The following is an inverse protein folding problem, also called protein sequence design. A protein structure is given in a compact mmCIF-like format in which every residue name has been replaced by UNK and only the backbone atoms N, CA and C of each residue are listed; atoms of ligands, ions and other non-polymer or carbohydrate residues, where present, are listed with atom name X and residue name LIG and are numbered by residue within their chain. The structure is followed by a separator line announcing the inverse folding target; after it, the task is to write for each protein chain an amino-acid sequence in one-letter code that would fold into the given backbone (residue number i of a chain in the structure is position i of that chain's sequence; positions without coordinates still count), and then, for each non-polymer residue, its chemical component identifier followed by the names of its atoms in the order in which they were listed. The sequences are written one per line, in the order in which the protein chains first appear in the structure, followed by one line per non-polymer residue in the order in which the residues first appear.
data_IF_024951382349
#
_entry.id   IF_024951382349
#
_cell.length_a   1.000
_cell.length_b   1.000
_cell.length_c   1.000
_cell.angle_alpha   90.00
_cell.angle_beta   90.00
_cell.angle_gamma   90.00
#
_symmetry.space_group_name_H-M   'P 1'
#
loop_
_entity.id
_entity.type
_entity.pdbx_description
1 polymer ?
#
# COMPACT_ATOMS: atom_id res chain seq x y z
N UNK A 1 6.41 37.03 25.41
CA UNK A 1 5.08 36.74 25.61
C UNK A 1 4.91 35.49 26.32
N UNK A 2 5.90 34.47 26.67
CA UNK A 2 5.94 33.73 27.68
C UNK A 2 5.73 33.54 29.29
N UNK A 3 6.62 34.71 29.06
CA UNK A 3 6.60 35.50 31.04
C UNK A 3 5.30 36.18 31.26
N UNK A 4 4.47 37.27 30.06
CA UNK A 4 2.94 37.67 30.26
C UNK A 4 2.14 36.69 30.21
N UNK A 5 2.14 35.49 29.19
CA UNK A 5 1.28 34.58 29.59
C UNK A 5 1.34 33.92 31.32
N UNK A 6 2.30 34.10 31.54
CA UNK A 6 2.75 33.11 33.06
C UNK A 6 2.08 33.87 33.91
N UNK A 7 1.69 35.28 34.05
CA UNK A 7 1.24 36.00 35.39
C UNK A 7 0.15 36.76 35.00
N UNK A 8 -0.67 36.41 33.52
CA UNK A 8 -1.61 36.24 33.58
C UNK A 8 -2.83 35.28 33.58
N UNK A 9 -1.81 33.85 33.66
CA UNK A 9 -2.42 32.52 34.38
C UNK A 9 -2.32 32.23 35.68
N UNK A 10 -1.38 33.23 36.26
CA UNK A 10 -1.32 33.36 37.65
C UNK A 10 -2.31 33.76 38.32
N UNK A 11 -3.20 35.23 37.46
CA UNK A 11 -4.18 36.12 38.64
C UNK A 11 -5.35 35.44 38.45
N UNK A 12 -5.44 34.34 37.54
CA UNK A 12 -6.71 33.39 37.26
C UNK A 12 -7.02 32.35 38.06
N UNK A 13 -6.02 31.71 39.15
CA UNK A 13 -5.60 30.76 39.68
C UNK A 13 -6.88 30.21 40.31
N UNK A 14 -7.79 30.91 40.70
CA UNK A 14 -8.66 30.44 41.70
C UNK A 14 -10.17 29.91 40.58
N UNK A 15 -10.16 29.88 39.25
CA UNK A 15 -11.35 29.40 38.87
C UNK A 15 -10.71 27.88 38.04
N UNK A 16 -11.66 26.97 37.68
CA UNK A 16 -11.32 25.60 37.56
C UNK A 16 -10.32 25.77 35.97
N UNK A 17 -9.12 25.12 36.05
CA UNK A 17 -8.00 26.02 35.44
C UNK A 17 -8.19 26.13 33.51
N UNK A 18 -9.35 25.09 33.14
CA UNK A 18 -9.90 24.83 32.00
C UNK A 18 -10.82 26.57 31.42
N UNK A 19 -11.18 27.04 32.15
CA UNK A 19 -12.05 27.73 32.33
C UNK A 19 -10.94 29.26 31.74
N UNK A 20 -9.60 29.04 32.55
CA UNK A 20 -8.97 30.31 32.02
C UNK A 20 -8.32 30.54 30.71
N UNK A 21 -8.15 29.19 29.93
CA UNK A 21 -7.33 29.08 29.01
C UNK A 21 -8.53 29.87 27.83
N UNK A 22 -9.94 28.97 28.22
CA UNK A 22 -11.02 29.48 27.07
C UNK A 22 -11.27 31.18 27.13
N UNK A 23 -11.41 31.69 28.31
CA UNK A 23 -11.21 33.20 28.48
C UNK A 23 -10.78 33.76 27.18
N UNK A 24 -9.40 33.40 27.09
CA UNK A 24 -8.51 34.44 25.73
C UNK A 24 -8.97 33.22 24.60
N UNK A 25 -8.96 31.98 24.76
CA UNK A 25 -8.58 31.63 23.34
C UNK A 25 -10.17 30.41 23.09
N UNK A 26 -10.42 30.62 22.06
CA UNK A 26 -11.88 30.53 21.72
C UNK A 26 -11.29 28.79 20.92
N UNK A 27 -11.11 27.63 21.98
CA UNK A 27 -11.01 26.20 21.10
C UNK A 27 -11.35 25.27 22.59
N UNK A 28 -12.28 24.64 21.89
CA UNK A 28 -12.96 23.35 22.30
C UNK A 28 -12.42 21.63 22.19
N UNK A 29 -11.53 21.25 23.25
CA UNK A 29 -11.59 20.03 22.77
C UNK A 29 -12.79 18.92 22.34
N UNK A 30 -12.28 18.08 21.89
CA UNK A 30 -14.04 17.36 21.02
C UNK A 30 -13.04 15.84 20.80
N UNK A 31 -14.14 15.17 20.75
CA UNK A 31 -13.63 13.52 20.04
C UNK A 31 -13.22 12.67 21.82
N UNK A 32 -12.40 11.50 21.80
CA UNK A 32 -11.81 10.57 22.54
C UNK A 32 -11.15 12.13 24.11
N UNK A 33 -10.81 12.55 24.04
CA UNK A 33 -9.84 13.53 24.56
C UNK A 33 -10.95 15.15 25.36
N UNK A 34 -12.49 14.85 25.03
CA UNK A 34 -13.32 16.25 25.56
C UNK A 34 -13.14 16.51 26.78
N UNK A 35 -13.07 15.74 27.29
CA UNK A 35 -12.64 15.82 29.37
C UNK A 35 -11.41 16.30 29.46
N UNK A 36 -10.54 16.14 28.32
CA UNK A 36 -9.10 16.98 29.30
C UNK A 36 -9.07 18.33 28.78
N UNK A 37 -8.66 19.09 29.68
CA UNK A 37 -8.07 20.64 30.33
C UNK A 37 -6.68 21.10 29.17
N UNK A 38 -7.16 22.42 28.65
CA UNK A 38 -6.29 22.63 27.50
C UNK A 38 -4.35 22.37 28.51
N UNK A 39 -4.20 22.70 29.49
CA UNK A 39 -2.98 22.46 30.30
C UNK A 39 -2.17 21.04 29.99
N UNK A 40 -3.06 19.99 30.06
CA UNK A 40 -2.59 18.69 29.72
C UNK A 40 -1.63 18.44 28.88
N UNK A 41 -2.47 18.73 27.85
CA UNK A 41 -1.78 18.76 26.30
C UNK A 41 -0.20 20.20 26.20
N UNK A 42 -0.74 20.90 26.75
CA UNK A 42 0.08 22.57 26.43
C UNK A 42 0.71 23.06 27.42
N UNK A 43 1.13 21.87 28.31
CA UNK A 43 1.46 22.65 29.71
C UNK A 43 0.85 23.54 30.60
N UNK A 44 1.50 24.36 31.46
CA UNK A 44 0.72 25.10 33.05
C UNK A 44 0.17 26.32 32.47
N UNK A 45 1.27 26.98 31.64
CA UNK A 45 1.23 28.50 30.59
C UNK A 45 0.76 28.41 29.20
N UNK A 46 0.46 27.01 28.79
CA UNK A 46 0.53 26.81 27.17
C UNK A 46 1.96 27.27 26.53
N UNK A 47 2.94 26.70 27.36
CA UNK A 47 4.40 26.58 26.41
C UNK A 47 4.54 25.58 25.54
N UNK A 48 3.46 24.35 25.17
CA UNK A 48 3.91 24.28 24.65
C UNK A 48 2.93 24.36 22.97
N UNK A 49 3.48 24.98 21.83
CA UNK A 49 2.42 25.47 20.96
C UNK A 49 1.82 24.82 20.20
N UNK A 50 2.39 23.05 19.65
CA UNK A 50 2.07 22.30 19.21
C UNK A 50 2.56 21.35 19.75
N UNK A 51 1.62 20.60 20.42
CA UNK A 51 1.98 19.22 21.35
C UNK A 51 1.77 17.71 20.84
N UNK A 52 1.76 17.91 19.84
CA UNK A 52 1.47 16.53 18.99
C UNK A 52 2.75 16.33 18.00
N UNK A 53 3.31 17.40 17.18
CA UNK A 53 4.68 17.30 16.58
C UNK A 53 5.47 16.27 16.76
N UNK A 54 6.11 15.37 15.56
CA UNK A 54 7.46 15.30 16.09
C UNK A 54 8.78 16.01 16.03
N UNK A 55 8.56 16.84 16.31
CA UNK A 55 9.85 17.78 16.43
C UNK A 55 9.88 18.07 17.87
N UNK A 56 9.05 18.27 18.88
CA UNK A 56 9.19 17.95 20.44
C UNK A 56 8.81 16.40 20.96
N UNK A 57 8.82 15.54 20.41
CA UNK A 57 8.36 13.92 20.70
C UNK A 57 7.15 13.94 20.73
N UNK A 58 5.88 14.44 20.12
CA UNK A 58 4.63 14.83 20.53
C UNK A 58 4.31 14.93 22.82
N UNK A 59 5.21 15.66 23.03
CA UNK A 59 5.36 16.47 24.71
C UNK A 59 3.91 15.99 25.35
N UNK A 60 3.01 16.36 24.67
CA UNK A 60 1.67 16.78 24.73
C UNK A 60 0.85 15.02 25.00
N UNK A 61 1.30 14.06 24.42
CA UNK A 61 1.00 12.99 24.21
C UNK A 61 1.62 12.15 25.14
N UNK A 62 2.74 11.80 25.00
CA UNK A 62 3.52 10.67 25.57
C UNK A 62 3.56 10.64 27.04
N UNK A 63 3.32 11.66 27.87
CA UNK A 63 2.61 11.67 29.27
C UNK A 63 2.01 10.71 29.45
N UNK A 64 0.86 10.21 29.01
CA UNK A 64 -0.52 9.98 28.91
C UNK A 64 -0.10 7.96 27.64
N UNK A 65 0.18 8.39 26.82
CA UNK A 65 0.52 7.55 25.59
C UNK A 65 2.01 7.31 25.99
N UNK A 66 2.38 5.89 26.21
CA UNK A 66 3.50 5.41 26.40
C UNK A 66 3.96 5.07 25.32
N UNK A 67 5.33 5.43 24.77
CA UNK A 67 6.23 5.10 23.84
C UNK A 67 5.39 5.19 22.28
N UNK A 68 4.92 7.09 22.21
CA UNK A 68 3.64 6.75 21.36
C UNK A 68 4.64 7.64 20.31
N UNK A 69 6.16 8.36 20.92
CA UNK A 69 6.69 9.15 19.97
C UNK A 69 7.70 8.29 18.73
N UNK A 70 7.65 6.58 19.27
CA UNK A 70 8.61 5.51 18.35
C UNK A 70 7.83 5.47 17.14
N UNK A 71 6.69 5.98 17.15
CA UNK A 71 5.97 5.94 15.61
C UNK A 71 6.78 6.89 14.49
N UNK A 72 7.26 7.73 15.09
CA UNK A 72 8.30 8.87 14.23
C UNK A 72 9.34 8.30 14.04
N UNK A 73 9.86 6.84 14.56
CA UNK A 73 11.28 6.08 13.95
C UNK A 73 11.31 5.54 13.30
N UNK A 74 10.67 4.85 12.94
CA UNK A 74 9.44 3.98 12.03
C UNK A 74 9.31 4.33 10.08
N UNK A 75 8.65 3.68 9.45
CA UNK A 75 8.95 4.01 8.40
C UNK A 75 8.06 5.08 7.79
N UNK A 76 6.78 5.13 8.38
CA UNK A 76 6.00 6.19 8.11
C UNK A 76 6.26 7.17 8.56
N UNK A 77 7.24 7.53 9.01
CA UNK A 77 8.51 9.01 9.29
C UNK A 77 9.72 9.15 8.17
N UNK A 78 10.46 8.42 8.31
CA UNK A 78 11.45 8.07 8.15
C UNK A 78 11.74 8.04 6.93
N UNK A 79 11.12 6.95 6.13
CA UNK A 79 11.16 6.63 4.71
C UNK A 79 12.57 6.25 4.11
N UNK A 80 13.33 5.74 5.00
CA UNK A 80 14.82 5.39 4.79
C UNK A 80 14.85 4.64 3.76
N UNK A 81 13.81 3.51 3.24
CA UNK A 81 13.70 2.40 2.45
C UNK A 81 13.24 3.69 0.80
N UNK A 82 12.40 4.32 1.08
CA UNK A 82 12.29 4.99 -0.35
C UNK A 82 13.24 6.29 -0.84
N UNK A 83 13.98 7.09 0.08
CA UNK A 83 14.86 7.55 0.18
C UNK A 83 16.61 6.84 -0.63
N UNK A 84 17.17 5.70 -0.08
CA UNK A 84 17.52 4.99 -0.36
C UNK A 84 17.41 4.17 -2.10
N UNK A 85 16.05 3.74 -2.20
CA UNK A 85 15.63 3.95 -3.59
C UNK A 85 16.08 4.77 -4.65
N UNK A 86 15.45 6.20 -4.16
CA UNK A 86 15.66 7.56 -4.78
C UNK A 86 17.53 7.57 -5.04
N UNK A 87 18.02 7.16 -3.88
CA UNK A 87 19.73 7.75 -4.14
C UNK A 87 20.00 6.70 -5.38
N UNK A 88 19.92 5.32 -5.09
CA UNK A 88 20.33 4.44 -5.89
C UNK A 88 19.71 4.20 -7.88
N UNK A 89 18.79 4.97 -7.85
CA UNK A 89 17.97 4.54 -8.79
C UNK A 89 17.88 5.88 -9.58
N UNK A 90 17.47 7.17 -9.02
CA UNK A 90 17.44 8.78 -9.70
C UNK A 90 18.33 9.30 -9.57
N UNK A 91 19.38 9.67 -8.19
CA UNK A 91 20.14 10.23 -7.85
C UNK A 91 20.94 10.50 -9.33
N UNK A 92 21.07 10.02 -10.54
CA UNK A 92 22.08 10.35 -11.77
C UNK A 92 20.85 11.23 -12.36
N UNK A 93 19.85 10.62 -12.62
CA UNK A 93 18.49 11.57 -13.45
C UNK A 93 18.39 12.92 -13.01
N UNK A 94 17.58 12.72 -11.65
CA UNK A 94 17.33 13.70 -11.23
C UNK A 94 17.70 13.34 -9.35
N UNK A 95 18.48 14.28 -8.81
CA UNK A 95 18.86 13.95 -7.65
C UNK A 95 17.76 14.81 -6.48
N UNK A 96 16.72 15.48 -7.50
CA UNK A 96 15.95 15.74 -6.54
C UNK A 96 14.68 15.29 -6.23
N UNK A 97 14.74 13.97 -7.56
CA UNK A 97 13.21 13.51 -8.05
C UNK A 97 12.91 13.02 -6.32
N UNK A 98 12.94 12.85 -5.52
CA UNK A 98 12.34 12.21 -3.94
C UNK A 98 11.99 13.85 -3.10
N UNK A 99 12.41 14.59 -2.89
CA UNK A 99 11.58 15.95 -2.63
C UNK A 99 10.46 16.27 -3.38
N UNK A 100 10.75 16.43 -4.54
CA UNK A 100 9.29 16.62 -5.41
C UNK A 100 8.47 15.48 -5.87
N UNK A 101 8.83 14.33 -5.77
CA UNK A 101 7.28 12.99 -5.69
C UNK A 101 7.52 12.41 -4.67
N UNK A 102 8.35 12.42 -3.50
CA UNK A 102 7.34 11.65 -2.33
C UNK A 102 7.15 12.21 -1.03
N UNK A 103 6.77 13.81 -0.62
CA UNK A 103 6.79 14.51 0.00
C UNK A 103 4.96 14.38 1.07
N UNK A 104 4.65 13.64 0.28
CA UNK A 104 3.19 14.15 0.60
C UNK A 104 2.35 13.24 1.50
N UNK A 105 2.92 12.11 2.15
CA UNK A 105 2.31 10.87 2.98
C UNK A 105 3.11 10.74 4.19
N UNK A 106 3.95 11.01 4.70
CA UNK A 106 4.68 11.26 6.01
C UNK A 106 4.39 11.61 7.59
N UNK A 107 3.86 10.54 8.19
CA UNK A 107 4.03 10.81 9.72
C UNK A 107 4.63 12.17 10.51
N UNK A 108 4.33 13.48 10.93
CA UNK A 108 4.70 14.46 10.94
C UNK A 108 4.18 15.03 12.39
N UNK A 109 3.34 14.16 12.34
CA UNK A 109 2.01 14.26 13.97
C UNK A 109 1.47 13.65 14.03
N UNK A 110 0.82 13.31 15.85
CA UNK A 110 -0.48 11.95 16.11
C UNK A 110 -1.35 12.54 16.00
N UNK A 111 -1.59 14.05 15.02
CA UNK A 111 -2.95 14.36 14.37
C UNK A 111 -2.97 14.00 13.25
N UNK A 112 -2.11 13.77 12.22
CA UNK A 112 -2.41 12.83 11.13
C UNK A 112 -2.81 11.75 10.99
N UNK A 113 -3.46 10.77 11.65
CA UNK A 113 -4.13 9.72 12.06
C UNK A 113 -5.49 10.04 12.84
N UNK A 114 -5.25 11.12 14.09
CA UNK A 114 -5.97 11.18 14.77
C UNK A 114 -6.76 12.21 15.20
N UNK A 115 -6.61 13.13 13.78
CA UNK A 115 -7.63 14.42 14.09
C UNK A 115 -6.96 15.54 13.50
N UNK A 116 -7.74 16.91 13.79
CA UNK A 116 -7.23 18.02 13.28
C UNK A 116 -7.34 18.99 14.73
N UNK A 117 -5.95 19.71 14.83
CA UNK A 117 -6.49 20.39 15.68
C UNK A 117 -6.85 19.89 17.02
N UNK A 118 -7.65 20.39 17.47
CA UNK A 118 -8.64 19.93 19.03
C UNK A 118 -9.18 19.44 18.72
N UNK A 119 -9.79 18.29 17.74
CA UNK A 119 -10.42 17.36 17.44
C UNK A 119 -9.77 15.90 17.69
N UNK A 120 -9.70 15.44 18.67
CA UNK A 120 -8.88 14.10 18.52
C UNK A 120 -10.00 13.05 18.75
N UNK A 121 -9.59 12.01 17.74
CA UNK A 121 -10.63 10.98 17.82
C UNK A 121 -9.35 9.57 17.46
N UNK A 122 -10.26 8.54 17.72
CA UNK A 122 -9.87 7.21 17.08
C UNK A 122 -9.75 6.80 15.45
N UNK A 123 -8.57 6.56 14.92
CA UNK A 123 -8.02 6.67 13.39
C UNK A 123 -9.00 5.84 13.02
N UNK A 124 -10.00 5.69 11.59
CA UNK A 124 -10.75 4.67 10.94
C UNK A 124 -10.38 4.46 9.78
N UNK A 125 -10.77 3.59 9.02
CA UNK A 125 -9.94 2.80 7.59
C UNK A 125 -9.61 4.30 6.95
N UNK A 126 -10.47 5.11 6.77
CA UNK A 126 -10.69 6.21 5.76
C UNK A 126 -9.29 7.01 6.10
N UNK A 127 -9.21 7.44 7.22
CA UNK A 127 -7.88 8.11 7.84
C UNK A 127 -7.02 7.01 6.95
N UNK A 128 -6.40 5.68 7.17
CA UNK A 128 -5.56 5.40 6.94
C UNK A 128 -5.26 5.36 5.32
N UNK A 129 -6.31 5.60 4.70
CA UNK A 129 -6.44 5.83 3.08
C UNK A 129 -6.23 6.71 2.65
N UNK A 130 -6.31 8.03 3.43
CA UNK A 130 -5.58 9.17 2.80
C UNK A 130 -4.40 8.66 2.37
N UNK A 131 -3.39 8.51 3.10
CA UNK A 131 -1.91 7.70 2.73
C UNK A 131 -1.71 6.20 1.96
N UNK A 132 -2.58 5.40 2.51
CA UNK A 132 -2.61 3.83 1.75
C UNK A 132 -3.77 4.26 0.70
N UNK A 133 -3.62 4.62 -0.33
CA UNK A 133 -4.36 4.51 -1.33
C UNK A 133 -3.74 4.40 -2.69
N UNK A 134 -4.67 3.61 -3.73
CA UNK A 134 -3.85 3.70 -4.90
C UNK A 134 -3.05 2.52 -4.89
N UNK A 135 -1.68 2.78 -5.26
CA UNK A 135 -0.87 1.43 -5.25
C UNK A 135 -0.19 1.46 -3.91
N UNK A 136 -0.16 2.21 -3.39
CA UNK A 136 0.13 2.04 -1.51
C UNK A 136 -1.04 1.11 -0.73
N UNK A 137 -0.72 0.19 -0.91
CA UNK A 137 -1.62 -1.01 -0.06
C UNK A 137 -2.23 -0.28 0.94
N UNK A 138 -3.95 -1.19 0.46
CA UNK A 138 -5.13 -0.36 1.53
C UNK A 138 -6.41 -0.25 0.65
N UNK A 139 -6.01 0.45 -0.08
CA UNK A 139 -7.44 0.78 -1.07
C UNK A 139 -8.07 -0.44 -1.58
N UNK A 140 -7.32 -1.72 -1.68
CA UNK A 140 -8.09 -2.61 -2.43
C UNK A 140 -8.33 -3.33 -1.42
N UNK A 141 -8.20 -3.27 0.24
CA UNK A 141 -9.28 -3.85 1.24
C UNK A 141 -10.61 -3.63 1.06
N UNK A 142 -10.69 -1.78 0.73
CA UNK A 142 -12.30 -1.47 0.35
C UNK A 142 -12.40 -1.97 -0.92
N UNK A 143 -11.96 -2.47 -1.53
CA UNK A 143 -12.45 -2.96 -3.36
C UNK A 143 -12.36 -1.36 -3.91
N UNK A 144 -10.87 -0.75 -3.93
CA UNK A 144 -10.82 0.07 -4.50
C UNK A 144 -9.09 -0.12 -5.42
N UNK A 145 -9.33 0.13 -6.47
CA UNK A 145 -8.35 -0.47 -7.88
C UNK A 145 -7.67 0.84 -8.30
N UNK A 146 -7.42 1.62 -8.70
CA UNK A 146 -6.23 2.77 -9.15
C UNK A 146 -6.98 2.58 -10.81
N UNK A 147 -6.97 3.58 -11.17
CA UNK A 147 -7.67 3.91 -12.94
C UNK A 147 -6.42 4.29 -13.52
N UNK A 148 -6.36 3.82 -14.65
CA UNK A 148 -5.98 4.36 -16.35
C UNK A 148 -5.65 6.08 -16.24
N UNK A 149 -4.25 5.98 -15.88
CA UNK A 149 -3.37 7.68 -15.85
C UNK A 149 -4.35 8.54 -17.14
N UNK A 150 -4.78 8.22 -17.97
CA UNK A 150 -5.52 8.89 -19.23
C UNK A 150 -6.37 9.22 -18.88
N UNK A 151 -6.56 11.00 -18.87
CA UNK A 151 -7.90 11.61 -18.48
C UNK A 151 -9.04 11.48 -18.79
N UNK A 152 -9.06 10.02 -19.76
CA UNK A 152 -10.52 9.51 -20.72
C UNK A 152 -10.64 8.91 -19.60
N UNK A 153 -10.58 8.30 -18.39
CA UNK A 153 -10.86 7.24 -17.63
C UNK A 153 -10.90 7.40 -15.87
N UNK A 154 -10.56 8.87 -15.86
CA UNK A 154 -10.64 9.66 -14.56
C UNK A 154 -12.23 10.17 -14.30
N UNK A 155 -13.05 8.74 -14.23
CA UNK A 155 -14.41 9.36 -13.98
C UNK A 155 -15.19 8.65 -12.78
N UNK A 156 -16.63 8.82 -12.90
CA UNK A 156 -17.27 7.98 -11.78
C UNK A 156 -16.66 7.89 -9.94
N UNK A 157 -16.84 7.09 -9.40
CA UNK A 157 -16.76 7.74 -7.64
C UNK A 157 -15.08 8.01 -7.76
N UNK A 158 -15.04 9.06 -6.63
CA UNK A 158 -13.82 8.97 -5.65
C UNK A 158 -13.75 8.85 -4.74
N UNK A 159 -12.40 8.49 -4.06
CA UNK A 159 -11.97 9.20 -2.57
C UNK A 159 -10.84 10.05 -2.80
N UNK A 160 -10.70 10.77 -1.32
CA UNK A 160 -9.93 12.27 -1.28
C UNK A 160 -9.21 12.51 -2.86
N UNK A 161 -10.22 12.97 -4.02
CA UNK A 161 -10.14 13.48 -4.99
C UNK A 161 -9.21 12.48 -6.40
N UNK A 162 -9.91 10.99 -5.78
CA UNK A 162 -8.97 10.14 -7.17
C UNK A 162 -10.03 9.35 -7.42
N UNK A 163 -9.90 9.39 -8.82
CA UNK A 163 -10.79 8.01 -9.22
C UNK A 163 -10.83 6.83 -8.99
N UNK A 164 -11.43 5.88 -8.72
CA UNK A 164 -11.08 4.51 -8.58
C UNK A 164 -11.75 3.75 -9.47
N UNK A 165 -11.27 2.24 -9.76
CA UNK A 165 -12.09 0.91 -10.06
C UNK A 165 -13.18 0.25 -9.21
N UNK A 166 -14.03 0.24 -9.00
CA UNK A 166 -14.74 -0.30 -7.61
C UNK A 166 -14.68 -2.15 -8.11
N UNK A 167 -14.28 -2.73 -7.33
CA UNK A 167 -13.59 -3.73 -7.46
C UNK A 167 -14.40 -4.59 -6.14
N UNK A 168 -14.45 -5.92 -5.71
CA UNK A 168 -14.56 -7.29 -5.12
C UNK A 168 -14.15 -6.73 -4.15
N UNK A 169 -14.69 -5.88 -2.17
CA UNK A 169 -13.43 -5.77 -1.62
C UNK A 169 -13.33 -6.90 -1.10
N UNK A 170 -12.08 -6.72 0.55
CA UNK A 170 -11.95 -8.60 1.08
C UNK A 170 -12.88 -8.37 2.22
N UNK A 171 -13.40 -10.02 2.16
CA UNK A 171 -14.18 -10.38 3.09
C UNK A 171 -14.00 -9.64 4.61
N UNK A 172 -12.91 -9.75 5.31
CA UNK A 172 -12.56 -8.80 6.65
C UNK A 172 -13.30 -7.36 6.80
N UNK A 173 -13.33 -6.35 5.31
CA UNK A 173 -14.07 -4.96 5.16
C UNK A 173 -15.20 -5.52 5.36
N UNK A 174 -15.79 -6.56 4.28
CA UNK A 174 -17.52 -6.78 4.10
C UNK A 174 -17.63 -6.97 5.72
N UNK A 175 -17.55 -7.44 6.51
CA UNK A 175 -17.75 -7.61 8.07
C UNK A 175 -17.62 -6.52 8.63
N UNK A 176 -16.95 -5.53 8.22
CA UNK A 176 -16.56 -4.06 9.22
C UNK A 176 -15.83 -4.62 9.69
N UNK A 177 -14.63 -5.24 9.62
CA UNK A 177 -13.36 -5.27 9.77
C UNK A 177 -12.61 -3.82 9.51
N UNK A 178 -11.86 -2.52 10.59
CA UNK A 178 -10.80 -1.69 10.21
C UNK A 178 -9.49 -1.91 9.80
N UNK A 179 -8.88 -1.52 9.43
CA UNK A 179 -6.91 -1.28 9.09
C UNK A 179 -6.47 -1.75 10.87
N UNK A 180 -6.78 -1.32 12.42
CA UNK A 180 -6.56 -1.09 13.08
C UNK A 180 -6.57 -2.94 13.85
N UNK A 181 -7.83 -3.65 13.35
CA UNK A 181 -7.88 -4.81 13.84
C UNK A 181 -6.73 -5.81 13.63
N UNK A 182 -5.99 -5.31 12.76
CA UNK A 182 -4.80 -6.26 12.07
C UNK A 182 -3.42 -5.22 12.67
N UNK A 183 -3.24 -4.13 12.13
CA UNK A 183 -2.40 -3.02 12.31
C UNK A 183 -2.61 -1.60 13.80
N UNK A 184 -2.31 -2.60 14.94
CA UNK A 184 -2.60 -2.11 16.16
C UNK A 184 -1.62 -1.24 15.67
N UNK A 185 -2.09 0.05 16.76
CA UNK A 185 -1.30 1.04 17.22
C UNK A 185 0.55 0.34 18.36
N UNK A 186 0.00 -0.53 18.96
CA UNK A 186 1.27 -1.38 19.39
C UNK A 186 1.85 -1.70 18.82
N UNK A 187 1.89 -2.15 17.66
CA UNK A 187 2.39 -2.84 16.73
C UNK A 187 3.31 -1.61 15.85
N UNK A 188 2.52 -0.67 15.50
CA UNK A 188 2.58 0.13 14.57
C UNK A 188 4.20 1.44 15.20
N UNK A 189 4.40 1.24 16.43
CA UNK A 189 5.25 2.33 17.54
C UNK A 189 6.12 1.09 17.97
N UNK A 190 6.23 -0.29 17.55
CA UNK A 190 6.71 -1.20 17.82
C UNK A 190 7.96 -1.21 16.37
N UNK A 191 7.31 -0.76 15.60
CA UNK A 191 8.05 -0.58 13.81
C UNK A 191 7.31 -1.90 13.16
N UNK A 192 6.74 -2.35 13.87
CA UNK A 192 5.82 -4.04 13.08
C UNK A 192 5.02 -3.24 12.24
N UNK A 193 4.67 -4.00 10.94
CA UNK A 193 4.10 -3.98 9.80
C UNK A 193 2.49 -4.76 10.09
N UNK A 194 2.29 -5.24 10.54
CA UNK A 194 1.34 -5.60 10.96
C UNK A 194 0.84 -6.41 12.78
N UNK A 195 0.07 -6.58 13.89
CA UNK A 195 0.00 -7.15 14.73
C UNK A 195 -0.58 -8.65 14.48
N UNK A 196 -1.21 -8.92 14.05
CA UNK A 196 -1.81 -10.23 13.50
C UNK A 196 -1.81 -10.96 12.17
N UNK A 197 -1.48 -12.02 12.15
CA UNK A 197 -1.93 -12.73 10.63
C UNK A 197 -2.68 -13.54 10.83
N UNK A 198 -3.05 -14.61 9.47
CA UNK A 198 -3.79 -15.08 9.17
C UNK A 198 -4.61 -16.11 10.67
N UNK A 199 -3.28 -16.88 10.43
CA UNK A 199 -3.74 -18.10 11.45
C UNK A 199 -3.41 -17.67 13.14
N UNK A 200 -3.74 -16.44 13.54
CA UNK A 200 -4.02 -16.27 15.02
C UNK A 200 -5.16 -15.63 14.78
N UNK A 201 -6.18 -15.82 13.88
CA UNK A 201 -7.19 -16.03 14.04
C UNK A 201 -8.32 -17.30 13.27
N UNK A 202 -7.51 -17.67 12.36
CA UNK A 202 -7.88 -18.66 11.17
C UNK A 202 -7.34 -20.10 11.63
N UNK A 203 -7.91 -21.19 11.42
CA UNK A 203 -7.35 -22.55 11.96
C UNK A 203 -7.83 -23.11 10.47
N UNK A 204 -6.52 -23.56 9.95
CA UNK A 204 -6.97 -23.88 8.40
C UNK A 204 -7.72 -25.47 8.53
N UNK A 205 -8.94 -25.12 7.79
CA UNK A 205 -9.43 -26.66 8.32
C UNK A 205 -9.34 -27.88 7.58
N UNK A 206 -8.52 -29.56 7.82
CA UNK A 206 -8.17 -30.32 6.87
C UNK A 206 -8.61 -30.33 5.76
N UNK A 207 -10.11 -30.18 6.41
CA UNK A 207 -10.95 -30.98 5.26
C UNK A 207 -11.47 -30.13 3.65
N UNK A 208 -10.89 -29.02 3.99
CA UNK A 208 -10.60 -28.71 2.53
C UNK A 208 -9.13 -29.17 2.03
N UNK A 209 -9.53 -29.44 0.55
CA UNK A 209 -8.49 -29.98 -0.40
C UNK A 209 -7.29 -29.49 -0.23
N UNK A 210 -6.89 -27.92 -0.59
CA UNK A 210 -6.14 -26.67 -0.55
C UNK A 210 -5.06 -27.08 0.64
N UNK A 211 -5.95 -27.01 2.31
CA UNK A 211 -5.16 -27.22 3.30
C UNK A 211 -4.76 -29.17 3.79
N UNK A 212 -5.52 -29.57 3.31
CA UNK A 212 -4.80 -31.27 3.31
C UNK A 212 -3.55 -31.37 2.65
N UNK A 213 -3.18 -30.77 1.85
CA UNK A 213 -1.70 -30.03 1.48
C UNK A 213 -0.83 -29.96 1.99
N UNK A 214 -0.51 -30.67 3.24
CA UNK A 214 1.05 -30.01 4.11
C UNK A 214 2.24 -29.19 3.08
N UNK A 215 2.39 -29.33 1.95
CA UNK A 215 3.21 -28.83 1.45
C UNK A 215 2.73 -27.40 1.03
N UNK A 216 1.34 -26.86 0.99
CA UNK A 216 0.69 -25.79 0.91
C UNK A 216 0.55 -24.71 2.03
N UNK A 217 0.01 -25.36 3.34
CA UNK A 217 0.60 -24.66 4.16
C UNK A 217 2.10 -24.47 4.92
N UNK A 218 2.66 -25.32 4.46
CA UNK A 218 4.21 -25.77 4.79
C UNK A 218 5.57 -24.21 4.08
N UNK A 219 4.80 -24.07 2.64
CA UNK A 219 5.45 -23.64 1.90
C UNK A 219 5.31 -21.63 1.50
N UNK A 220 3.41 -22.10 1.54
CA UNK A 220 2.95 -21.00 0.87
C UNK A 220 2.38 -19.84 2.33
N UNK A 221 2.22 -18.45 1.65
CA UNK A 221 1.60 -17.46 2.72
C UNK A 221 -0.03 -17.72 2.02
N UNK A 222 -1.04 -17.17 3.26
CA UNK A 222 -2.45 -18.20 3.10
C UNK A 222 -2.91 -16.91 1.54
N UNK A 223 -2.31 -15.52 1.64
CA UNK A 223 -2.53 -14.67 1.04
C UNK A 223 -2.31 -14.85 -0.83
N UNK A 224 -1.41 -16.09 -0.88
CA UNK A 224 -0.95 -16.50 -2.27
C UNK A 224 -2.17 -17.54 -2.67
N UNK A 225 -3.28 -17.97 -2.27
CA UNK A 225 -4.45 -19.02 -2.86
C UNK A 225 -5.50 -17.63 -2.50
N UNK A 226 -5.72 -16.59 -1.23
CA UNK A 226 -6.86 -16.40 -0.30
C UNK A 226 -7.16 -14.66 -1.42
N UNK A 227 -6.02 -13.92 -1.57
CA UNK A 227 -6.12 -12.60 -2.76
C UNK A 227 -6.90 -13.12 -3.67
N UNK A 228 -7.92 -12.58 -4.39
CA UNK A 228 -8.94 -12.53 -5.40
C UNK A 228 -8.03 -11.58 -6.82
N UNK A 229 -7.23 -10.54 -6.02
CA UNK A 229 -6.85 -9.73 -7.24
C UNK A 229 -6.10 -8.97 -6.81
N UNK A 230 -5.02 -8.55 -7.10
CA UNK A 230 -4.29 -7.55 -7.01
C UNK A 230 -3.61 -6.35 -7.97
N UNK A 231 -3.68 -5.32 -7.76
CA UNK A 231 -3.30 -4.06 -8.42
C UNK A 231 -1.96 -4.00 -8.48
N UNK A 232 -1.63 -3.79 -10.23
CA UNK A 232 -0.10 -4.01 -10.87
C UNK A 232 -0.11 -2.88 -11.50
N UNK A 233 0.97 -2.43 -11.84
CA UNK A 233 1.58 -1.46 -12.46
C UNK A 233 2.71 -1.74 -13.14
N UNK A 234 2.74 -1.96 -14.48
CA UNK A 234 4.14 -2.85 -15.35
C UNK A 234 4.52 -1.36 -16.34
N UNK A 235 5.80 -1.06 -16.08
CA UNK A 235 6.56 0.22 -16.53
C UNK A 235 6.28 1.26 -15.98
N UNK A 236 6.73 2.23 -15.72
CA UNK A 236 6.49 3.66 -15.16
C UNK A 236 7.32 4.77 -15.53
N UNK A 237 6.19 5.52 -16.99
CA UNK A 237 7.02 6.30 -17.55
C UNK A 237 7.06 7.68 -16.33
N UNK A 238 8.22 8.33 -16.49
CA UNK A 238 8.49 10.14 -15.15
C UNK A 238 9.31 10.57 -16.97
N UNK A 239 8.22 11.78 -17.04
CA UNK A 239 8.81 12.57 -17.84
C UNK A 239 8.72 14.22 -17.50
N UNK A 240 10.35 14.14 -17.00
CA UNK A 240 10.44 15.66 -16.46
C UNK A 240 10.24 16.83 -17.69
N UNK A 241 9.83 17.82 -17.38
CA UNK A 241 9.62 19.08 -18.73
C UNK A 241 9.85 20.10 -17.85
N UNK A 242 10.68 20.72 -18.52
CA UNK A 242 11.09 22.35 -18.70
C UNK A 242 11.36 23.02 -19.24
N UNK A 243 9.89 23.91 -19.20
CA UNK A 243 9.95 25.12 -20.27
C UNK A 243 9.62 24.70 -21.74
N UNK A 244 8.55 23.25 -21.42
CA UNK A 244 8.04 22.82 -22.54
C UNK A 244 6.10 22.71 -22.28
N UNK A 245 5.96 23.46 -23.56
CA UNK A 245 4.61 23.20 -24.03
C UNK A 245 3.93 22.06 -24.16
N UNK A 246 4.73 21.30 -25.13
CA UNK A 246 4.42 19.62 -25.63
C UNK A 246 4.19 19.00 -24.04
N UNK A 247 4.00 19.19 -23.02
CA UNK A 247 3.77 18.57 -22.04
C UNK A 247 2.30 18.87 -21.89
N UNK A 248 1.33 19.48 -22.42
CA UNK A 248 0.07 19.66 -22.91
C UNK A 248 -0.79 18.33 -23.87
N UNK A 249 0.59 17.84 -24.41
CA UNK A 249 0.16 17.16 -25.47
C UNK A 249 -0.33 15.49 -24.87
N UNK A 250 -0.01 15.29 -23.34
CA UNK A 250 0.12 14.25 -22.62
C UNK A 250 -1.26 14.24 -21.85
N UNK A 251 -2.43 13.15 -22.41
CA UNK A 251 -3.49 13.45 -22.11
C UNK A 251 -3.96 12.53 -20.59
N UNK A 252 -2.87 12.80 -19.86
CA UNK A 252 -2.88 11.96 -18.57
C UNK A 252 -3.28 12.49 -16.88
N UNK A 253 -3.34 12.63 -15.79
CA UNK A 253 -3.36 12.87 -15.05
C UNK A 253 -1.93 13.56 -14.39
N UNK A 254 -2.24 14.72 -14.08
CA UNK A 254 -1.06 15.15 -13.56
C UNK A 254 -0.49 15.06 -12.40
N UNK A 255 0.13 15.26 -11.60
CA UNK A 255 0.76 15.12 -10.35
C UNK A 255 1.32 15.99 -10.01
N UNK A 256 2.29 16.37 -10.77
CA UNK A 256 3.05 18.08 -9.73
C UNK A 256 3.14 18.98 -11.04
N UNK A 257 3.99 20.36 -11.35
CA UNK A 257 4.11 20.98 -12.34
C UNK A 257 5.50 20.13 -12.84
N UNK A 258 6.57 19.26 -12.49
CA UNK A 258 7.52 19.22 -12.85
C UNK A 258 7.19 17.79 -13.94
N UNK A 259 7.00 16.97 -13.22
CA UNK A 259 6.71 15.72 -14.12
C UNK A 259 4.86 15.34 -14.43
N UNK A 260 5.47 14.52 -15.71
CA UNK A 260 4.61 13.85 -15.97
C UNK A 260 4.55 12.42 -15.71
N UNK A 261 3.50 11.65 -15.29
CA UNK A 261 3.63 10.07 -14.92
C UNK A 261 2.45 9.70 -16.46
N UNK A 262 2.61 8.28 -16.73
CA UNK A 262 1.96 7.43 -17.53
C UNK A 262 2.62 6.28 -17.17
N UNK A 263 1.86 4.90 -17.24
CA UNK A 263 1.98 3.73 -17.59
C UNK A 263 1.90 2.75 -18.52
N UNK A 264 2.65 1.69 -19.14
CA UNK A 264 2.57 1.28 -19.96
C UNK A 264 1.29 0.20 -20.15
N UNK A 265 1.53 -0.56 -18.76
CA UNK A 265 -0.02 -1.35 -18.47
C UNK A 265 -0.41 -1.33 -16.95
N UNK A 266 -1.49 -1.28 -16.73
CA UNK A 266 -2.30 -1.41 -15.19
C UNK A 266 -3.29 -2.67 -14.81
N UNK A 267 -2.94 -3.42 -13.91
CA UNK A 267 -4.25 -5.04 -14.30
C UNK A 267 -4.33 -5.08 -13.07
N UNK A 268 -5.74 -5.09 -12.22
CA UNK A 268 -6.70 -5.87 -11.66
C UNK A 268 -6.82 -6.99 -11.35
N UNK A 269 -5.98 -8.02 -11.53
CA UNK A 269 -5.82 -9.63 -11.85
C UNK A 269 -5.05 -10.12 -10.56
N UNK A 270 -5.72 -11.69 -10.64
CA UNK A 270 -4.45 -12.30 -9.57
C UNK A 270 -3.30 -12.28 -9.48
N UNK A 271 -2.61 -12.74 -8.27
CA UNK A 271 -1.62 -11.54 -8.04
C UNK A 271 -0.22 -12.81 -8.66
N UNK A 272 0.77 -12.25 -8.84
CA UNK A 272 1.94 -12.70 -9.74
C UNK A 272 2.62 -13.22 -8.32
N UNK A 273 3.09 -14.20 -7.97
CA UNK A 273 3.52 -15.30 -6.97
C UNK A 273 5.49 -15.58 -7.10
N UNK A 274 6.10 -14.84 -6.08
CA UNK A 274 7.19 -15.32 -5.94
C UNK A 274 7.56 -15.74 -4.54
N UNK A 275 8.91 -15.53 -4.24
CA UNK A 275 9.34 -15.93 -2.64
C UNK A 275 9.36 -14.77 -2.03
N UNK A 276 8.82 -14.44 -1.14
CA UNK A 276 9.52 -14.30 0.29
C UNK A 276 11.04 -14.23 0.66
N UNK A 277 11.15 -13.21 1.89
CA UNK A 277 12.70 -13.35 2.31
C UNK A 277 12.50 -14.72 3.43
N UNK A 278 11.50 -15.21 3.94
CA UNK A 278 11.22 -16.70 4.28
C UNK A 278 11.59 -17.79 3.51
N UNK A 279 11.66 -17.50 2.23
CA UNK A 279 11.58 -18.57 1.09
C UNK A 279 9.87 -19.58 1.00
N UNK A 280 9.09 -18.57 1.27
CA UNK A 280 7.81 -18.92 1.38
C UNK A 280 7.29 -18.56 -0.21
N UNK A 281 6.13 -19.02 -0.72
CA UNK A 281 5.42 -18.63 -2.17
C UNK A 281 4.55 -17.30 -1.40
N UNK A 282 4.74 -16.80 -2.47
CA UNK A 282 4.16 -14.99 -1.94
C UNK A 282 3.68 -14.49 -2.78
N UNK A 283 2.58 -13.08 -2.68
CA UNK A 283 2.37 -12.62 -4.39
C UNK A 283 3.36 -11.39 -4.01
N UNK A 284 3.82 -11.45 -5.26
CA UNK A 284 5.08 -10.00 -5.40
C UNK A 284 4.49 -9.47 -6.65
N UNK A 285 4.89 -7.93 -6.45
CA UNK A 285 4.41 -6.96 -7.53
C UNK A 285 5.16 -6.58 -7.70
N UNK A 286 5.32 -5.36 -9.34
CA UNK A 286 5.86 -4.33 -9.33
C UNK A 286 6.40 -3.55 -8.76
N UNK A 287 7.07 -3.02 -7.99
CA UNK A 287 7.12 -1.67 -7.36
C UNK A 287 7.54 -0.64 -7.88
N UNK A 288 8.57 -0.71 -8.40
CA UNK A 288 8.99 0.56 -9.41
C UNK A 288 9.49 -0.26 -10.63
N UNK A 289 8.84 -0.29 -11.40
CA UNK A 289 9.81 -0.69 -13.24
C UNK A 289 9.43 0.54 -13.97
N UNK A 290 10.40 1.78 -13.49
CA UNK A 290 11.01 3.28 -13.98
C UNK A 290 11.30 3.78 -14.95
N UNK A 291 11.13 4.14 -15.97
CA UNK A 291 11.75 4.66 -17.18
C UNK A 291 11.68 6.22 -17.22
N UNK A 292 12.60 6.72 -17.38
CA UNK A 292 12.96 8.44 -17.29
C UNK A 292 13.27 8.77 -18.77
N UNK A 293 12.26 9.84 -19.16
CA UNK A 293 12.90 11.16 -19.81
C UNK A 293 12.78 12.48 -19.77
N UNK A 294 13.72 12.99 -20.16
CA UNK A 294 13.79 14.48 -19.83
C UNK A 294 13.68 15.42 -21.22
N UNK A 295 13.27 16.26 -20.88
CA UNK A 295 12.39 17.30 -22.28
C UNK A 295 12.31 18.79 -21.94
N UNK A 296 13.81 19.27 -22.33
CA UNK A 296 13.62 20.61 -22.33
C UNK A 296 13.38 21.77 -23.54
N UNK A 297 12.53 22.73 -23.29
CA UNK A 297 12.49 23.39 -24.79
C UNK A 297 11.74 23.02 -25.69
N UNK A 298 10.80 21.94 -25.14
CA UNK A 298 9.61 20.91 -26.62
C UNK A 298 10.68 20.19 -27.09
N UNK A 299 12.22 19.46 -26.59
CA UNK A 299 12.88 18.72 -27.44
C UNK A 299 13.89 17.72 -26.04
N UNK A 300 13.91 16.60 -26.61
CA UNK A 300 14.12 15.05 -25.69
C UNK A 300 15.62 15.65 -25.25
N UNK A 301 16.03 15.67 -24.08
CA UNK A 301 17.43 15.75 -23.53
C UNK A 301 18.06 14.08 -23.42
N UNK A 302 18.93 13.81 -24.44
CA UNK A 302 19.98 12.92 -23.61
C UNK A 302 18.85 11.56 -24.44
N UNK A 303 19.01 9.94 -23.81
CA UNK A 303 17.77 9.19 -24.47
C UNK A 303 16.67 9.23 -23.81
N UNK A 304 15.99 8.86 -24.67
CA UNK A 304 14.39 9.24 -23.92
C UNK A 304 14.12 7.58 -22.80
N UNK A 305 13.29 6.98 -22.61
CA UNK A 305 12.42 5.87 -21.68
C UNK A 305 14.05 4.90 -21.56
N UNK A 306 14.55 6.05 -20.34
CA UNK A 306 15.80 5.57 -19.79
C UNK A 306 15.64 3.98 -18.78
N UNK A 307 15.55 2.82 -18.45
CA UNK A 307 15.32 2.12 -17.32
C UNK A 307 16.36 2.33 -16.36
N UNK A 308 15.86 3.03 -15.42
CA UNK A 308 16.17 3.26 -14.38
C UNK A 308 16.19 2.28 -12.99
N UNK A 309 15.17 1.57 -12.55
CA UNK A 309 14.82 0.28 -12.00
C UNK A 309 13.68 -0.51 -12.72
N UNK A 310 14.12 -1.34 -12.24
CA UNK A 310 12.88 -2.65 -12.35
C UNK A 310 13.00 -3.81 -11.26
N UNK A 311 12.79 -3.15 -10.57
CA UNK A 311 12.22 -3.78 -8.70
C UNK A 311 10.86 -4.33 -8.75
N UNK A 312 10.80 -5.52 -8.05
CA UNK A 312 9.57 -6.03 -7.86
C UNK A 312 9.39 -6.17 -5.85
N UNK A 313 8.35 -6.05 -5.60
CA UNK A 313 8.06 -7.01 -4.20
C UNK A 313 8.14 -7.43 -3.85
N UNK A 314 7.43 -9.09 -2.46
CA UNK A 314 6.51 -9.64 -2.12
C UNK A 314 5.72 -8.90 -1.05
N UNK A 315 4.60 -8.74 -1.22
CA UNK A 315 3.68 -8.29 -0.43
C UNK A 315 2.44 -8.60 -0.30
N UNK A 316 1.40 -7.99 0.38
CA UNK A 316 -0.04 -8.36 1.01
C UNK A 316 -0.90 -7.82 0.39
N UNK A 317 -1.46 -8.27 -0.75
CA UNK A 317 -3.20 -7.59 -1.34
C UNK A 317 -3.63 -8.17 -0.21
N UNK A 318 -4.75 -6.94 0.06
CA UNK A 318 -6.02 -6.94 1.07
C UNK A 318 -7.30 -6.86 0.52
N UNK A 319 -7.20 -8.39 -0.54
CA UNK A 319 -8.61 -8.81 -0.82
C UNK A 319 -8.98 -9.97 -0.77
N UNK A 320 -8.51 -10.72 0.40
CA UNK A 320 -8.79 -11.96 0.81
C UNK A 320 -10.29 -12.07 0.81
N UNK A 321 -10.84 -13.65 0.13
CA UNK A 321 -11.80 -14.05 -0.14
C UNK A 321 -12.10 -15.39 0.52
N UNK A 322 -12.87 -16.18 0.82
CA UNK A 322 -13.12 -17.22 1.02
C UNK A 322 -13.16 -18.26 -0.16
N UNK A 323 -13.21 -18.15 -0.86
CA UNK A 323 -13.02 -18.53 -2.16
C UNK A 323 -11.72 -18.45 -2.62
N UNK A 324 -10.79 -19.64 -3.27
CA UNK A 324 -9.52 -19.36 -3.87
C UNK A 324 -9.34 -19.63 -5.73
N UNK A 325 -8.07 -19.59 -5.87
CA UNK A 325 -7.80 -19.72 -7.20
C UNK A 325 -7.83 -21.31 -7.69
N UNK A 326 -8.05 -21.96 -8.65
CA UNK A 326 -8.26 -23.43 -9.41
C UNK A 326 -6.55 -23.94 -9.15
N UNK A 327 -6.59 -25.05 -9.35
CA UNK A 327 -4.94 -25.87 -8.96
C UNK A 327 -4.05 -25.37 -10.24
N UNK A 328 -4.75 -25.35 -11.31
CA UNK A 328 -4.11 -25.04 -12.77
C UNK A 328 -3.82 -23.67 -12.46
N UNK A 329 -4.58 -22.58 -11.80
CA UNK A 329 -4.18 -21.38 -12.11
C UNK A 329 -2.66 -21.47 -11.30
N UNK A 330 -2.10 -22.25 -10.61
CA UNK A 330 -0.90 -22.00 -10.58
C UNK A 330 0.03 -23.27 -11.12
N UNK A 331 -0.65 -24.29 -10.78
CA UNK A 331 -0.14 -26.23 -11.36
C UNK A 331 0.34 -25.94 -13.11
N UNK A 332 -0.35 -25.10 -13.78
CA UNK A 332 -0.38 -25.01 -15.04
C UNK A 332 -0.21 -23.31 -15.64
N UNK A 333 -0.22 -22.22 -14.82
CA UNK A 333 0.40 -21.21 -14.98
C UNK A 333 1.53 -20.49 -14.98
N UNK A 334 2.32 -20.35 -15.87
CA UNK A 334 3.81 -20.01 -15.69
C UNK A 334 3.70 -18.77 -15.52
N UNK A 335 2.89 -17.84 -16.82
CA UNK A 335 2.86 -16.40 -16.19
C UNK A 335 2.71 -15.39 -15.15
N UNK A 336 2.09 -16.40 -14.37
CA UNK A 336 2.10 -16.07 -12.24
C UNK A 336 3.19 -16.81 -11.65
N UNK A 337 3.37 -17.07 -12.31
CA UNK A 337 5.27 -17.40 -11.36
C UNK A 337 6.54 -16.14 -12.15
N UNK A 338 6.16 -15.29 -13.36
CA UNK A 338 7.51 -14.92 -13.80
C UNK A 338 7.89 -15.81 -14.78
N UNK A 339 7.43 -16.89 -15.33
CA UNK A 339 8.09 -17.62 -16.52
C UNK A 339 7.43 -17.74 -17.50
N UNK A 340 6.64 -16.56 -18.37
CA UNK A 340 5.78 -16.65 -19.26
C UNK A 340 6.36 -16.65 -20.78
N UNK A 341 6.35 -17.79 -21.23
CA UNK A 341 7.24 -18.27 -22.53
C UNK A 341 7.19 -17.22 -23.30
N UNK A 342 8.10 -17.08 -24.34
CA UNK A 342 8.37 -15.60 -25.14
C UNK A 342 7.72 -16.03 -26.10
N UNK A 343 7.52 -17.09 -26.85
CA UNK A 343 5.96 -17.28 -28.04
C UNK A 343 4.70 -17.24 -27.52
N UNK A 344 4.80 -17.01 -25.84
CA UNK A 344 3.18 -16.58 -25.82
C UNK A 344 3.40 -15.14 -24.94
N UNK A 345 4.45 -14.53 -25.34
CA UNK A 345 4.03 -13.05 -24.97
C UNK A 345 3.27 -11.90 -25.75
N UNK A 346 2.58 -10.87 -25.23
CA UNK A 346 1.73 -10.29 -26.03
C UNK A 346 2.47 -8.70 -25.93
N UNK A 347 3.12 -8.04 -24.88
CA UNK A 347 3.83 -7.41 -24.73
C UNK A 347 5.20 -7.20 -24.98
N UNK A 348 5.57 -6.63 -25.87
CA UNK A 348 6.71 -6.29 -26.49
C UNK A 348 8.15 -5.41 -26.20
N UNK A 349 8.49 -4.92 -25.04
CA UNK A 349 9.02 -4.09 -24.01
C UNK A 349 10.31 -3.77 -24.49
N UNK A 350 11.33 -5.03 -25.80
CA UNK A 350 12.37 -5.05 -25.90
C UNK A 350 11.97 -4.42 -27.38
N UNK A 351 10.91 -4.21 -28.45
CA UNK A 351 10.35 -3.80 -29.33
C UNK A 351 10.31 -2.65 -29.08
N UNK A 352 9.79 -2.14 -28.16
CA UNK A 352 9.39 -0.91 -27.73
C UNK A 352 10.90 0.33 -27.16
N UNK A 353 12.10 -0.59 -27.32
CA UNK A 353 13.14 0.04 -26.68
C UNK A 353 13.12 0.30 -25.15
N UNK A 354 12.53 -0.44 -24.73
CA UNK A 354 12.09 -0.54 -23.02
C UNK A 354 13.38 -1.27 -22.39
N UNK A 355 14.42 -1.96 -22.73
CA UNK A 355 15.69 -2.30 -22.05
C UNK A 355 15.09 -3.73 -21.51
N UNK A 356 13.76 -4.26 -21.65
CA UNK A 356 13.19 -5.73 -20.67
C UNK A 356 12.76 -6.58 -21.81
N UNK A 357 12.97 -7.86 -22.33
CA UNK A 357 12.44 -8.61 -22.90
C UNK A 357 11.13 -9.28 -22.13
N UNK A 358 10.31 -8.90 -20.81
CA UNK A 358 9.64 -8.95 -20.58
C UNK A 358 8.78 -8.46 -19.35
N UNK A 359 7.59 -7.80 -19.16
CA UNK A 359 7.17 -7.87 -17.46
C UNK A 359 6.98 -9.25 -17.19
N UNK A 360 6.93 -10.35 -17.37
CA UNK A 360 6.70 -11.38 -16.67
C UNK A 360 7.58 -12.51 -16.37
N UNK A 361 9.19 -11.62 -16.86
CA UNK A 361 10.11 -12.79 -16.96
C UNK A 361 11.62 -12.32 -15.49
N UNK A 362 12.26 -12.98 -15.58
CA UNK A 362 13.14 -12.32 -14.21
C UNK A 362 14.14 -11.47 -14.44
N UNK A 363 14.89 -11.56 -16.31
CA UNK A 363 15.96 -10.94 -16.82
C UNK A 363 16.06 -9.39 -16.37
N UNK A 364 16.51 -9.19 -15.91
CA UNK A 364 17.14 -7.87 -16.26
C UNK A 364 15.94 -7.01 -14.75
N UNK A 365 15.85 -7.95 -13.93
CA UNK A 365 14.44 -7.60 -12.69
C UNK A 365 14.96 -8.17 -11.90
N UNK A 366 14.64 -7.38 -10.81
CA UNK A 366 14.93 -8.28 -9.27
C UNK A 366 13.30 -7.96 -8.44
N UNK A 367 13.60 -8.79 -7.11
CA UNK A 367 12.98 -8.73 -5.95
C UNK A 367 13.59 -8.34 -4.55
N UNK A 368 13.64 -6.97 -4.08
CA UNK A 368 13.75 -6.28 -3.16
C UNK A 368 13.91 -6.82 -1.97
N UNK A 369 12.77 -7.86 -1.40
CA UNK A 369 12.60 -8.84 -0.15
C UNK A 369 12.22 -10.01 -0.75
N UNK A 370 13.10 -10.40 -1.02
CA UNK A 370 12.89 -11.77 -1.62
C UNK A 370 13.58 -12.24 -2.88
N UNK A 371 12.99 -13.49 -3.89
CA UNK A 371 13.35 -13.84 -4.92
C UNK A 371 12.03 -14.25 -5.86
N UNK A 372 12.36 -14.26 -7.32
CA UNK A 372 11.62 -15.02 -8.14
C UNK A 372 11.48 -16.60 -7.99
N UNK A 373 10.40 -16.74 -8.51
CA UNK A 373 10.24 -18.32 -8.20
C UNK A 373 10.81 -19.15 -9.73
N UNK A 374 11.81 -19.97 -8.60
CA UNK A 374 12.64 -21.12 -9.43
C UNK A 374 12.07 -21.79 -10.48
N UNK A 375 12.50 -21.75 -12.12
CA UNK A 375 11.96 -22.48 -13.27
C UNK A 375 12.27 -24.11 -12.78
N UNK A 376 13.04 -24.19 -12.59
CA UNK A 376 13.03 -25.81 -12.12
C UNK A 376 11.67 -26.15 -10.77
N UNK A 377 11.76 -25.22 -9.84
CA UNK A 377 11.18 -26.01 -9.20
C UNK A 377 9.26 -25.57 -9.56
N UNK A 378 9.15 -24.70 -10.37
CA UNK A 378 7.89 -24.60 -10.97
C UNK A 378 7.65 -25.77 -11.87
N UNK A 379 8.91 -26.49 -13.07
CA UNK A 379 8.42 -27.86 -13.55
C UNK A 379 8.39 -28.98 -12.57
N UNK A 380 8.62 -28.88 -10.90
CA UNK A 380 8.20 -29.59 -10.62
C UNK A 380 7.19 -29.87 -9.69
N UNK A 381 6.21 -28.71 -9.32
CA UNK A 381 4.89 -27.65 -8.86
C UNK A 381 4.02 -28.25 -10.12
N UNK A 382 4.42 -28.13 -11.41
CA UNK A 382 3.64 -28.30 -12.94
C UNK A 382 3.52 -30.24 -12.95
N UNK A 383 4.10 -31.36 -12.27
CA UNK A 383 3.87 -32.69 -12.56
C UNK A 383 2.35 -32.83 -11.91
N UNK A 384 1.78 -33.40 -12.53
CA UNK A 384 0.58 -34.25 -12.99
C UNK A 384 0.83 -35.60 -12.61
N UNK A 385 1.14 -35.26 -11.29
CA UNK A 385 1.06 -37.02 -10.75
C UNK A 385 -0.20 -37.40 -9.82
N UNK A 386 -0.26 -38.89 -9.57
CA UNK A 386 -1.49 -39.72 -9.99
C UNK A 386 -2.39 -38.62 -8.65
N UNK A 387 -1.60 -38.20 -7.57
CA UNK A 387 -2.15 -37.45 -6.28
C UNK A 387 -2.79 -36.32 -7.09
N UNK A 388 -2.33 -35.35 -7.94
CA UNK A 388 -2.68 -33.92 -8.04
C UNK A 388 -3.86 -34.42 -9.03
N UNK A 389 -3.83 -35.22 -10.19
CA UNK A 389 -4.89 -35.83 -10.95
C UNK A 389 -6.76 -35.85 -9.76
N UNK A 390 -6.36 -37.17 -9.07
CA UNK A 390 -7.03 -37.17 -8.29
C UNK A 390 -7.75 -36.17 -7.04
N UNK A 391 -6.85 -35.21 -6.50
CA UNK A 391 -7.55 -34.26 -6.15
C UNK A 391 -8.41 -33.08 -6.56
N UNK A 392 -7.86 -32.61 -8.06
CA UNK A 392 -7.65 -31.76 -8.91
C UNK A 392 -9.54 -32.39 -9.20
N UNK A 393 -9.47 -33.54 -9.69
CA UNK A 393 -11.10 -34.03 -9.99
C UNK A 393 -11.91 -33.73 -8.75
N UNK A 394 -11.28 -33.89 -7.39
CA UNK A 394 -12.25 -33.92 -6.25
C UNK A 394 -13.06 -32.52 -5.82
N UNK A 395 -11.89 -31.81 -6.33
CA UNK A 395 -12.40 -30.10 -6.17
C UNK A 395 -13.28 -29.90 -7.31
N UNK A 396 -13.03 -30.35 -8.77
CA UNK A 396 -14.24 -29.95 -9.40
C UNK A 396 -15.97 -30.63 -8.76
N UNK A 397 -15.56 -32.01 -8.40
CA UNK A 397 -16.71 -32.03 -7.96
C UNK A 397 -17.45 -31.08 -7.01
N UNK A 398 -16.66 -30.64 -6.12
CA UNK A 398 -16.96 -29.81 -5.05
C UNK A 398 -18.07 -28.28 -6.26
N UNK A 399 -17.86 -28.51 -6.62
CA UNK A 399 -18.58 -27.05 -7.22
C UNK A 399 -20.01 -27.86 -8.29
N UNK A 400 -19.69 -28.92 -8.61
CA UNK A 400 -20.98 -29.77 -9.10
C UNK A 400 -21.98 -30.01 -8.47
N UNK A 401 -21.55 -30.17 -7.01
CA UNK A 401 -22.38 -30.91 -5.91
C UNK A 401 -23.70 -29.95 -5.18
N UNK A 402 -23.89 -29.05 -6.22
CA UNK A 402 -24.85 -27.81 -5.76
C UNK A 402 -25.92 -27.65 -6.83
N UNK A 403 -26.89 -28.91 -6.74
CA UNK A 403 -27.75 -28.68 -7.76
C UNK A 403 -28.54 -30.24 -7.05
N UNK A 404 -30.07 -30.37 -5.98
CA UNK A 404 -31.17 -30.44 -5.91
C UNK A 404 -32.30 -29.60 -5.88
N UNK A 405 -32.13 -28.28 -5.61
CA UNK A 405 -32.62 -27.75 -5.60
C UNK A 405 -33.08 -25.60 -5.93
N UNK A 406 -31.82 -25.33 -7.20
CA UNK A 406 -32.30 -24.67 -7.69
C UNK A 406 -32.52 -24.19 -8.81
N UNK A 407 -33.81 -25.23 -9.11
CA UNK A 407 -34.58 -24.79 -10.63
C UNK A 407 -36.34 -24.92 -10.02
N UNK A 408 -36.74 -24.38 -9.31
CA UNK A 408 -37.74 -23.87 -8.97
C UNK A 408 -37.98 -22.85 -9.29
N UNK A 409 -39.06 -22.66 -10.15
CA UNK A 409 -39.46 -21.08 -10.76
C UNK A 409 -40.11 -20.35 -9.50
N UNK A 410 -39.59 -19.40 -9.06
CA UNK A 410 -40.67 -18.53 -8.12
C UNK A 410 -40.91 -17.49 -9.36
#
# INVERSE_FOLDING_TARGET
MVAAHAELVQAHAHLTAGAACQDCHDHVVSGVHAKLGCRECHGVAGNVADPTTIDNNAVGCTGCHEQAERIFDHAMSTRVAEQEFCQRSWSQADPQFFDTNCMGCHVTSCLDCHGEGHAIDRPDTETCLQCHNGYFVGWDFSGRAPREDSVRYQRGEQNHEQHYLKMRPDVHSEVGMDCGDCHTMESLQAGQVVASRCIDCHDPDPTVIEHSVAAHLDNMECVSCHAAWSAQEYGTFYIKTTDSSNRNYFRVRQTNDQYVKSSYLKRQNSPILGLNERGRVSPIRPQFIAYYSEIENNQPVGDENRLLAAEWKAYTPHTIRRGTVMCDSCHNEPRRFMLQPEEKRIYRPDRDGLGLSSFWRPEGQLIVNGSFYPLERFQRMSRRDRNYAELYVRKWQTFLKKDETSSAPQ
#
